data_IF_129497620687
#
_entry.id   IF_129497620687
#
_cell.length_a   1.000
_cell.length_b   1.000
_cell.length_c   1.000
_cell.angle_alpha   90.00
_cell.angle_beta   90.00
_cell.angle_gamma   90.00
#
_symmetry.space_group_name_H-M   'P 1'
#
loop_
_entity.id
_entity.type
_entity.pdbx_description
1 polymer ?
#
# COMPACT_ATOMS: atom_id res chain seq x y z
N UNK A 1 -1.27 17.05 11.11
CA UNK A 1 -1.05 16.23 9.79
C UNK A 1 -2.26 15.12 10.06
N UNK A 2 -3.37 14.74 9.44
CA UNK A 2 -4.24 14.20 9.65
C UNK A 2 -3.80 13.18 8.19
N UNK A 3 -3.73 11.89 8.82
CA UNK A 3 -3.45 10.98 7.78
C UNK A 3 -1.91 10.73 7.57
N UNK A 4 -1.42 11.62 8.27
CA UNK A 4 0.16 10.75 8.36
C UNK A 4 0.84 9.48 8.48
N UNK A 5 0.83 8.24 7.83
CA UNK A 5 2.10 6.93 8.08
C UNK A 5 3.76 7.50 8.18
N UNK A 6 4.09 6.35 9.21
CA UNK A 6 5.63 6.85 9.17
C UNK A 6 6.22 4.75 9.59
N UNK A 7 6.61 4.60 8.18
CA UNK A 7 7.44 3.42 8.70
C UNK A 7 8.38 3.06 9.88
N UNK A 8 8.29 1.88 10.71
CA UNK A 8 9.28 2.08 11.75
C UNK A 8 10.11 0.65 11.39
N UNK A 9 11.38 0.98 11.66
CA UNK A 9 12.94 0.01 11.09
C UNK A 9 12.82 -0.38 12.04
N UNK A 10 14.25 -0.91 12.37
CA UNK A 10 14.38 -1.98 13.00
C UNK A 10 15.23 -1.50 14.58
N UNK A 11 15.10 0.01 14.63
CA UNK A 11 16.31 0.85 15.21
C UNK A 11 14.79 1.54 16.70
N UNK A 12 13.27 1.01 16.50
CA UNK A 12 12.73 1.23 17.59
C UNK A 12 12.69 0.25 19.00
N UNK A 13 14.06 -0.29 19.49
CA UNK A 13 14.23 -1.02 20.38
C UNK A 13 12.75 -1.40 21.30
N UNK A 14 12.61 -0.50 21.79
CA UNK A 14 11.72 -0.18 23.20
C UNK A 14 10.35 0.25 22.47
N UNK A 15 9.76 0.38 21.22
CA UNK A 15 8.79 0.78 20.78
C UNK A 15 8.36 2.39 21.34
N UNK A 16 9.47 3.26 21.51
CA UNK A 16 9.35 4.63 21.98
C UNK A 16 8.66 5.25 21.10
N UNK A 17 9.33 5.29 19.65
CA UNK A 17 9.07 6.49 19.04
C UNK A 17 7.85 5.64 17.91
N UNK A 18 7.28 4.65 17.87
CA UNK A 18 5.69 3.95 17.94
C UNK A 18 4.90 4.68 18.46
N UNK A 19 5.25 4.54 20.01
CA UNK A 19 4.23 5.40 21.08
C UNK A 19 3.97 6.43 20.48
N UNK A 20 5.24 7.37 20.69
CA UNK A 20 5.47 8.20 20.03
C UNK A 20 4.26 9.36 18.81
N UNK A 21 4.27 8.62 18.21
CA UNK A 21 3.48 8.87 16.66
C UNK A 21 2.64 8.57 16.87
N UNK A 22 1.87 7.35 17.70
CA UNK A 22 0.69 7.24 18.23
C UNK A 22 0.27 8.20 19.35
N UNK A 23 0.56 8.95 19.95
CA UNK A 23 0.17 9.91 20.98
C UNK A 23 0.00 10.93 20.02
N UNK A 24 0.59 11.48 19.12
CA UNK A 24 0.51 12.34 18.12
C UNK A 24 -0.67 11.87 16.85
N UNK A 25 -1.26 11.25 17.13
CA UNK A 25 -2.28 10.84 15.94
C UNK A 25 -1.96 10.24 14.69
N UNK A 26 -0.48 9.61 14.60
CA UNK A 26 0.36 9.49 13.41
C UNK A 26 0.48 7.72 13.55
N UNK A 27 -0.18 7.10 12.47
CA UNK A 27 -0.36 6.35 12.19
C UNK A 27 1.24 5.22 11.99
N UNK A 28 1.62 4.48 13.09
CA UNK A 28 3.00 3.55 13.28
C UNK A 28 2.61 2.39 12.42
N UNK A 29 3.46 2.39 11.59
CA UNK A 29 3.37 1.19 10.27
C UNK A 29 4.99 -0.16 10.20
N UNK A 30 4.50 -1.02 9.95
CA UNK A 30 5.78 -1.78 10.23
C UNK A 30 6.25 -2.18 8.48
N UNK A 31 7.25 -1.73 8.61
CA UNK A 31 7.89 -1.43 6.73
C UNK A 31 8.95 -1.80 6.76
N UNK A 32 9.89 -2.41 5.51
CA UNK A 32 11.45 -2.24 5.59
C UNK A 32 12.15 -2.95 6.56
N UNK A 33 11.63 -4.23 7.54
CA UNK A 33 12.35 -4.24 8.60
C UNK A 33 12.98 -5.60 8.54
N UNK A 34 13.51 -6.15 9.00
CA UNK A 34 13.80 -7.65 9.31
C UNK A 34 13.60 -7.65 11.01
N UNK A 35 12.40 -7.34 11.75
CA UNK A 35 11.77 -7.24 12.58
C UNK A 35 11.36 -8.98 12.66
N UNK A 36 11.72 -9.42 14.04
CA UNK A 36 11.00 -10.27 15.05
C UNK A 36 9.38 -10.78 15.29
N UNK A 37 8.96 -11.54 15.69
CA UNK A 37 7.39 -11.67 16.26
C UNK A 37 7.62 -11.08 17.32
N UNK A 38 8.47 -11.24 18.41
CA UNK A 38 8.79 -10.09 20.01
C UNK A 38 8.96 -8.67 19.34
N UNK A 39 9.49 -8.39 17.99
CA UNK A 39 9.88 -6.56 18.14
C UNK A 39 8.78 -6.40 17.93
N UNK A 40 7.79 -7.40 16.90
CA UNK A 40 6.07 -7.13 16.52
C UNK A 40 5.29 -6.80 17.59
N UNK A 41 5.19 -7.37 17.71
CA UNK A 41 4.97 -7.47 19.88
C UNK A 41 4.79 -6.46 20.42
N UNK A 42 6.23 -5.92 20.50
CA UNK A 42 6.48 -4.73 21.30
C UNK A 42 6.02 -3.37 20.53
N UNK A 43 5.86 -3.43 19.34
CA UNK A 43 5.60 -2.30 18.42
C UNK A 43 4.14 -2.51 18.50
N UNK A 44 2.87 -2.99 18.48
CA UNK A 44 1.81 -3.36 18.82
C UNK A 44 1.31 -3.09 19.72
N UNK A 45 2.03 -3.31 21.25
CA UNK A 45 1.87 -2.79 22.44
C UNK A 45 2.09 -1.17 22.64
N UNK A 46 2.72 -0.78 21.76
CA UNK A 46 2.72 0.85 21.26
C UNK A 46 2.03 1.38 20.23
N UNK A 47 1.23 0.45 20.28
CA UNK A 47 0.34 1.23 19.06
C UNK A 47 0.10 1.00 17.66
N UNK A 48 1.04 0.34 16.87
CA UNK A 48 1.40 0.04 15.29
C UNK A 48 0.68 -0.99 15.36
N UNK A 49 -0.55 -0.28 14.06
CA UNK A 49 -2.20 -1.17 13.71
C UNK A 49 -1.66 -1.18 11.88
N UNK A 50 -0.43 -1.28 11.45
CA UNK A 50 -0.32 -1.27 9.65
C UNK A 50 1.22 -1.97 9.60
N UNK A 51 1.01 -2.69 8.64
CA UNK A 51 2.10 -3.61 8.19
C UNK A 51 1.89 -3.20 6.50
N UNK A 52 3.17 -2.03 6.76
CA UNK A 52 3.58 -1.38 4.87
C UNK A 52 4.05 -2.54 3.48
N UNK A 53 3.09 -2.46 2.93
CA UNK A 53 3.39 -3.18 1.52
C UNK A 53 3.71 -4.83 1.72
N UNK A 54 3.39 -5.45 2.24
CA UNK A 54 3.35 -6.65 2.68
C UNK A 54 4.14 -7.62 2.04
N UNK A 55 5.04 -7.96 2.13
CA UNK A 55 5.93 -9.52 1.61
C UNK A 55 6.83 -8.45 0.71
N UNK A 56 6.66 -6.93 0.59
CA UNK A 56 7.87 -5.97 0.06
C UNK A 56 8.75 -5.88 1.18
N UNK A 57 10.16 -6.47 1.64
CA UNK A 57 11.16 -5.98 2.02
C UNK A 57 10.84 -5.88 3.67
N UNK A 58 9.90 -7.31 3.71
CA UNK A 58 9.80 -7.68 5.36
C UNK A 58 10.07 -9.17 5.66
N UNK A 59 10.21 -9.17 6.68
CA UNK A 59 10.95 -10.51 7.45
C UNK A 59 10.07 -11.75 7.62
N UNK A 60 9.97 -12.56 6.78
CA UNK A 60 9.05 -13.91 7.01
C UNK A 60 9.77 -15.17 8.10
N UNK A 61 9.35 -16.44 8.01
CA UNK A 61 9.60 -17.20 8.87
C UNK A 61 11.43 -17.77 8.81
N UNK A 62 12.11 -17.76 9.70
CA UNK A 62 13.11 -17.71 9.72
C UNK A 62 13.87 -19.12 10.52
N UNK A 63 15.06 -19.98 10.69
CA UNK A 63 15.53 -20.98 10.98
C UNK A 63 16.56 -20.41 11.93
N UNK A 64 16.97 -20.34 13.00
CA UNK A 64 17.88 -20.97 14.34
C UNK A 64 18.05 -22.02 14.70
N UNK A 65 19.22 -22.64 14.31
CA UNK A 65 19.94 -23.91 15.28
C UNK A 65 18.43 -24.93 14.65
N UNK A 66 17.85 -24.85 13.64
CA UNK A 66 16.54 -25.97 13.77
C UNK A 66 15.36 -25.10 14.56
N UNK A 67 15.27 -24.20 15.26
CA UNK A 67 14.31 -23.91 15.67
C UNK A 67 13.51 -22.32 14.07
N UNK A 68 12.69 -22.03 14.52
CA UNK A 68 11.72 -21.32 13.65
C UNK A 68 11.28 -20.07 14.31
N UNK A 69 11.71 -19.14 13.95
CA UNK A 69 11.26 -17.39 14.14
C UNK A 69 10.36 -17.07 13.18
N UNK A 70 9.13 -16.35 13.82
CA UNK A 70 8.58 -15.63 13.13
C UNK A 70 8.76 -14.61 12.62
N UNK A 71 8.47 -13.71 11.41
CA UNK A 71 8.91 -12.57 11.09
C UNK A 71 7.34 -11.60 10.82
N UNK A 72 7.76 -10.60 10.28
CA UNK A 72 6.64 -9.27 10.19
C UNK A 72 5.34 -9.84 9.46
N UNK A 73 5.94 -10.83 8.30
CA UNK A 73 4.62 -11.24 7.56
C UNK A 73 3.59 -12.44 8.19
N UNK A 74 4.18 -12.98 9.15
CA UNK A 74 3.61 -14.08 10.42
C UNK A 74 2.91 -13.27 11.08
N UNK A 75 3.54 -11.98 11.72
CA UNK A 75 2.21 -10.73 12.82
C UNK A 75 1.55 -10.75 12.54
N UNK A 76 1.43 -10.10 10.95
CA UNK A 76 0.59 -9.79 10.20
C UNK A 76 -0.66 -10.36 10.27
N UNK A 77 -0.40 -11.79 10.20
CA UNK A 77 -1.68 -12.80 9.88
C UNK A 77 -1.94 -13.16 11.60
N UNK A 78 -0.97 -13.07 12.17
CA UNK A 78 -1.67 -13.89 13.81
C UNK A 78 -2.28 -12.89 14.54
N UNK A 79 -1.66 -11.21 14.15
CA UNK A 79 -2.49 -10.72 14.94
C UNK A 79 -3.49 -9.60 14.92
N UNK A 80 -5.03 -9.63 15.59
CA UNK A 80 -6.08 -9.05 14.70
C UNK A 80 -5.77 -7.76 14.90
N UNK A 81 -4.89 -7.04 16.14
CA UNK A 81 -4.65 -5.64 15.88
C UNK A 81 -4.21 -4.98 14.60
N UNK A 82 -3.62 -5.65 13.47
CA UNK A 82 -2.43 -5.42 12.74
C UNK A 82 -3.87 -5.46 11.45
N UNK A 83 -3.31 -4.24 10.53
CA UNK A 83 -4.03 -4.22 8.89
C UNK A 83 -2.67 -4.39 8.35
N UNK A 84 -3.27 -4.94 6.74
CA UNK A 84 -1.82 -5.18 5.96
C UNK A 84 -2.17 -4.50 4.93
N UNK A 85 -1.17 -3.76 4.08
CA UNK A 85 -1.24 -3.02 2.89
C UNK A 85 -0.63 -4.19 1.76
N UNK A 86 -0.97 -3.83 0.89
CA UNK A 86 -0.61 -4.72 -0.10
C UNK A 86 -0.64 -4.11 -1.52
N UNK A 87 0.21 -4.15 -2.28
CA UNK A 87 0.88 -3.48 -3.61
C UNK A 87 0.25 -4.72 -4.75
N UNK A 88 -1.10 -4.48 -4.81
CA UNK A 88 -2.28 -5.74 -5.79
C UNK A 88 -2.25 -5.28 -6.97
N UNK A 89 -1.02 -4.65 -7.45
CA UNK A 89 -0.68 -4.70 -9.27
C UNK A 89 -0.58 -5.63 -10.29
N UNK A 90 -0.75 -6.64 -9.88
CA UNK A 90 -0.33 -8.35 -10.24
C UNK A 90 0.90 -8.46 -10.53
N UNK A 91 1.98 -7.57 -9.78
CA UNK A 91 3.53 -8.23 -10.46
C UNK A 91 4.28 -8.13 -8.97
N UNK A 92 4.17 -7.41 -8.06
CA UNK A 92 4.61 -8.03 -7.04
C UNK A 92 3.91 -8.71 -6.04
N UNK A 93 2.73 -8.96 -5.78
CA UNK A 93 2.34 -10.30 -5.73
C UNK A 93 1.24 -11.11 -6.52
N UNK A 94 1.17 -11.93 -6.80
CA UNK A 94 0.43 -12.98 -7.28
C UNK A 94 -1.23 -13.16 -7.14
N UNK A 95 -1.80 -12.81 -7.94
CA UNK A 95 -3.50 -13.11 -7.49
C UNK A 95 -3.58 -14.17 -6.60
N UNK A 96 -2.98 -15.69 -6.19
CA UNK A 96 -3.10 -16.30 -5.38
C UNK A 96 -2.62 -15.98 -3.72
N UNK A 97 -1.52 -15.02 -4.04
CA UNK A 97 -0.93 -14.48 -3.13
C UNK A 97 -1.93 -13.86 -2.58
N UNK A 98 -2.34 -12.51 -3.19
CA UNK A 98 -3.38 -11.41 -2.80
C UNK A 98 -4.46 -12.66 -2.10
N UNK A 99 -5.27 -13.47 -3.16
CA UNK A 99 -6.36 -14.20 -2.27
C UNK A 99 -6.31 -14.58 -0.74
N UNK A 100 -4.85 -15.18 -0.89
CA UNK A 100 -4.55 -16.21 0.56
C UNK A 100 -4.37 -15.21 1.68
N UNK A 101 -3.63 -13.57 1.49
CA UNK A 101 -3.62 -12.67 1.98
C UNK A 101 -5.10 -12.17 2.48
N UNK A 102 -5.63 -12.31 1.76
CA UNK A 102 -7.33 -11.32 1.97
C UNK A 102 -7.68 -12.76 3.16
N UNK A 103 -8.40 -13.87 2.59
CA UNK A 103 -8.49 -15.09 2.75
C UNK A 103 -8.40 -15.38 4.66
N UNK A 104 -6.98 -14.79 4.88
CA UNK A 104 -6.80 -14.92 6.81
C UNK A 104 -6.76 -13.58 7.14
N UNK A 105 -6.76 -12.10 6.59
CA UNK A 105 -7.12 -10.76 7.26
C UNK A 105 -8.38 -10.44 7.34
N UNK A 106 -8.76 -10.80 5.93
CA UNK A 106 -10.22 -10.09 5.20
C UNK A 106 -10.05 -8.85 4.61
N UNK A 107 -11.24 -8.13 3.86
CA UNK A 107 -11.06 -7.61 3.23
C UNK A 107 -10.83 -6.11 4.23
N UNK A 108 -11.68 -6.16 5.74
CA UNK A 108 -11.60 -5.37 6.12
C UNK A 108 -10.30 -4.67 6.85
N UNK A 109 -9.39 -5.47 6.82
CA UNK A 109 -8.15 -5.57 7.51
C UNK A 109 -7.00 -5.51 6.43
N UNK A 110 -7.21 -5.27 5.23
CA UNK A 110 -6.12 -5.40 3.92
C UNK A 110 -6.62 -4.35 3.19
N UNK A 111 -5.78 -3.39 2.88
CA UNK A 111 -5.80 -1.87 2.01
C UNK A 111 -5.16 -1.86 0.57
N UNK A 112 -5.31 -1.37 -0.24
CA UNK A 112 -4.54 -1.71 -1.16
C UNK A 112 -4.21 -0.27 -1.61
N UNK A 113 -2.67 -0.66 -1.80
CA UNK A 113 -1.67 0.88 -2.07
C UNK A 113 -0.86 0.55 -3.64
N UNK A 114 -0.32 1.42 -4.02
CA UNK A 114 0.08 1.17 -5.18
C UNK A 114 1.80 1.69 -5.12
N UNK A 115 2.26 1.96 -4.28
CA UNK A 115 3.53 2.44 -4.05
C UNK A 115 4.21 2.84 -5.62
N UNK A 116 3.47 3.77 -5.86
CA UNK A 116 3.94 4.26 -7.50
C UNK A 116 4.67 5.02 -7.34
N UNK A 117 6.24 4.83 -8.19
CA UNK A 117 6.89 5.70 -8.08
C UNK A 117 6.86 7.18 -9.39
N UNK A 118 7.37 8.31 -8.53
CA UNK A 118 7.18 9.03 -9.51
C UNK A 118 7.16 9.22 -11.10
N UNK A 119 7.88 8.33 -11.73
CA UNK A 119 7.30 8.02 -13.45
C UNK A 119 6.10 7.22 -13.67
N UNK A 120 5.28 6.95 -12.78
CA UNK A 120 4.11 6.50 -13.00
C UNK A 120 3.10 6.93 -13.87
N UNK A 121 1.87 6.53 -14.54
CA UNK A 121 1.72 7.09 -15.83
C UNK A 121 2.14 8.47 -16.95
N UNK A 122 3.78 7.86 -16.73
CA UNK A 122 4.78 8.61 -18.10
C UNK A 122 4.59 7.43 -18.84
N UNK A 123 5.67 7.92 -20.32
CA UNK A 123 6.12 7.43 -21.23
C UNK A 123 7.66 6.48 -20.93
N UNK A 124 8.05 7.21 -19.59
CA UNK A 124 9.86 7.02 -19.74
C UNK A 124 9.86 5.33 -19.22
N UNK A 125 10.48 4.98 -19.93
CA UNK A 125 11.20 4.00 -20.19
C UNK A 125 12.29 3.00 -18.92
N UNK A 126 13.01 4.39 -18.87
CA UNK A 126 15.01 4.00 -18.14
C UNK A 126 14.96 4.93 -17.82
N UNK A 127 15.71 5.35 -16.84
CA UNK A 127 16.50 6.34 -16.19
C UNK A 127 17.21 6.37 -14.51
N UNK A 128 17.62 7.15 -13.90
CA UNK A 128 17.78 7.26 -12.81
C UNK A 128 17.08 8.38 -12.08
N UNK A 129 16.75 7.42 -11.08
CA UNK A 129 16.09 8.61 -9.49
C UNK A 129 16.59 7.90 -7.98
N UNK A 130 17.12 9.13 -7.38
CA UNK A 130 18.04 8.63 -6.31
C UNK A 130 19.24 7.82 -6.23
N UNK A 131 20.15 8.37 -7.68
CA UNK A 131 21.13 7.62 -7.69
C UNK A 131 21.20 6.17 -8.34
N UNK A 132 19.95 5.38 -8.62
CA UNK A 132 19.67 3.78 -8.68
C UNK A 132 19.10 4.02 -10.42
N UNK A 133 19.81 3.29 -11.45
CA UNK A 133 18.96 3.09 -12.65
C UNK A 133 17.98 2.31 -12.95
N UNK A 134 17.00 2.50 -13.09
CA UNK A 134 16.29 1.66 -13.27
C UNK A 134 15.54 1.90 -15.08
N UNK A 135 14.93 0.38 -15.30
CA UNK A 135 14.63 0.08 -16.87
C UNK A 135 12.83 -0.03 -16.58
N UNK A 136 11.92 0.29 -17.40
CA UNK A 136 10.53 0.12 -17.19
C UNK A 136 9.93 -1.38 -18.18
N UNK A 137 9.84 -2.30 -17.93
CA UNK A 137 9.54 -3.73 -18.79
C UNK A 137 8.43 -4.46 -17.72
N UNK A 138 8.06 -5.35 -18.33
CA UNK A 138 6.73 -6.33 -17.82
C UNK A 138 5.56 -5.68 -16.90
N UNK A 139 5.09 -4.12 -17.25
CA UNK A 139 4.54 -3.48 -16.61
C UNK A 139 4.97 -3.04 -15.05
N UNK A 140 6.32 -3.10 -14.90
CA UNK A 140 6.75 -2.68 -13.53
C UNK A 140 8.22 -1.74 -13.72
N UNK A 141 8.34 -1.73 -12.34
CA UNK A 141 10.05 -0.72 -12.95
C UNK A 141 11.27 -1.89 -11.90
N UNK A 142 12.27 -1.82 -12.69
CA UNK A 142 13.05 -2.82 -12.34
C UNK A 142 14.44 -1.90 -11.97
N UNK A 143 15.26 -3.02 -10.99
CA UNK A 143 16.77 -2.33 -11.21
C UNK A 143 17.47 -2.76 -12.77
N UNK A 144 18.24 -1.97 -13.07
CA UNK A 144 18.91 -1.31 -14.80
C UNK A 144 19.71 -2.87 -15.07
N UNK A 145 20.04 -4.03 -13.67
CA UNK A 145 20.52 -5.45 -13.76
C UNK A 145 19.49 -6.11 -13.82
N UNK A 146 18.18 -6.27 -13.96
CA UNK A 146 17.29 -6.79 -13.67
C UNK A 146 17.14 -7.63 -12.44
N UNK A 147 17.78 -7.99 -11.15
CA UNK A 147 17.81 -8.36 -9.74
C UNK A 147 16.77 -8.45 -9.51
N UNK A 148 16.21 -6.94 -9.16
CA UNK A 148 15.31 -6.32 -8.13
C UNK A 148 14.27 -5.78 -8.91
N UNK A 149 12.57 -5.87 -8.55
CA UNK A 149 12.09 -4.42 -8.76
C UNK A 149 12.63 -3.17 -8.02
N UNK A 150 12.54 -2.24 -9.32
CA UNK A 150 12.45 -0.66 -8.14
C UNK A 150 11.89 -0.12 -7.46
N UNK A 151 10.51 -0.71 -7.66
CA UNK A 151 8.98 0.12 -7.20
C UNK A 151 8.40 -0.65 -8.28
N UNK A 152 6.85 0.02 -8.34
CA UNK A 152 5.66 0.06 -8.49
C UNK A 152 5.76 1.44 -9.41
N UNK A 153 4.89 1.07 -10.39
CA UNK A 153 4.16 2.08 -11.70
C UNK A 153 2.91 1.88 -11.52
N UNK A 154 2.35 0.97 -10.99
CA UNK A 154 0.63 0.76 -11.01
C UNK A 154 -0.06 2.20 -10.88
N UNK A 155 -1.42 2.32 -11.34
CA UNK A 155 -2.27 3.52 -11.07
C UNK A 155 -3.21 2.73 -9.81
N UNK A 156 -3.92 3.11 -9.26
CA UNK A 156 -5.28 3.09 -8.26
C UNK A 156 -6.51 2.23 -8.99
N UNK A 157 -6.67 2.39 -10.71
CA UNK A 157 -7.42 1.81 -11.63
C UNK A 157 -6.86 0.26 -11.46
N UNK A 158 -5.74 0.26 -11.68
CA UNK A 158 -5.09 -1.01 -12.38
C UNK A 158 -4.79 -2.07 -11.20
N UNK A 159 -4.82 -1.20 -9.79
CA UNK A 159 -5.03 -2.04 -8.39
C UNK A 159 -6.71 -2.99 -8.50
N UNK A 160 -7.60 -1.93 -8.66
CA UNK A 160 -9.03 -2.25 -8.93
C UNK A 160 -9.24 -3.53 -9.92
N UNK A 161 -8.67 -3.58 -11.10
CA UNK A 161 -9.03 -3.64 -12.34
C UNK A 161 -8.28 -5.40 -12.11
N UNK A 162 -7.20 -5.44 -11.07
CA UNK A 162 -6.41 -6.62 -10.72
C UNK A 162 -6.91 -7.42 -9.95
N UNK A 163 -7.63 -7.25 -8.89
CA UNK A 163 -8.55 -7.33 -7.63
C UNK A 163 -9.98 -8.15 -8.39
N UNK A 164 -10.19 -7.05 -9.63
CA UNK A 164 -11.61 -7.64 -10.16
C UNK A 164 -11.89 -8.97 -11.25
N UNK A 165 -10.42 -8.77 -12.01
CA UNK A 165 -10.42 -9.73 -13.68
C UNK A 165 -9.48 -10.58 -12.87
N UNK A 166 -8.46 -11.02 -12.37
CA UNK A 166 -7.43 -12.08 -12.12
C UNK A 166 -7.39 -12.26 -10.34
N UNK A 167 -8.27 -11.17 -9.63
CA UNK A 167 -8.25 -12.30 -8.27
C UNK A 167 -9.88 -12.81 -8.02
N UNK A 168 -10.89 -11.92 -8.74
CA UNK A 168 -12.39 -12.42 -9.15
C UNK A 168 -12.85 -12.17 -7.89
N UNK A 169 -12.88 -11.12 -7.00
CA UNK A 169 -13.57 -10.30 -6.21
C UNK A 169 -14.43 -9.39 -6.79
N UNK A 170 -15.49 -8.92 -5.98
CA UNK A 170 -16.54 -8.18 -7.10
C UNK A 170 -16.14 -6.85 -6.45
N UNK A 171 -16.71 -5.98 -7.35
CA UNK A 171 -16.47 -4.52 -7.44
C UNK A 171 -16.27 -3.84 -5.96
N UNK A 172 -17.03 -3.80 -5.45
CA UNK A 172 -17.86 -3.26 -4.25
C UNK A 172 -16.28 -3.99 -2.92
N UNK A 173 -16.09 -5.14 -3.17
CA UNK A 173 -15.11 -5.43 -2.08
C UNK A 173 -13.26 -4.83 -2.76
N UNK A 174 -13.16 -5.07 -3.84
CA UNK A 174 -12.04 -3.91 -4.55
C UNK A 174 -11.96 -2.48 -4.50
N UNK A 175 -12.98 -1.59 -4.45
CA UNK A 175 -13.46 -0.81 -4.25
C UNK A 175 -13.27 0.24 -2.76
N UNK A 176 -13.97 -1.01 -1.86
CA UNK A 176 -13.59 -0.92 -0.51
C UNK A 176 -12.49 -1.25 0.07
N UNK A 177 -11.55 -2.13 -0.43
CA UNK A 177 -9.86 -2.23 -0.10
C UNK A 177 -9.27 -0.95 -0.43
N UNK A 178 -9.45 -0.12 -1.53
CA UNK A 178 -8.94 0.90 -2.21
C UNK A 178 -9.37 2.53 -1.37
N UNK A 179 -10.15 2.41 -0.67
CA UNK A 179 -11.30 3.50 -0.70
C UNK A 179 -11.54 3.57 1.02
N UNK A 180 -12.64 2.60 1.69
CA UNK A 180 -13.33 2.89 2.95
C UNK A 180 -12.41 2.38 3.82
N UNK A 181 -11.63 0.93 3.74
CA UNK A 181 -10.73 0.47 4.80
C UNK A 181 -9.41 1.74 4.72
N UNK A 182 -8.77 1.99 3.47
CA UNK A 182 -7.37 2.92 4.05
C UNK A 182 -8.29 4.05 5.16
N UNK A 183 -9.32 4.88 4.76
CA UNK A 183 -9.85 5.79 5.27
C UNK A 183 -10.23 5.51 6.47
N UNK A 184 -10.78 4.89 7.01
CA UNK A 184 -10.93 3.48 8.50
C UNK A 184 -9.84 3.67 9.22
N UNK A 185 -8.60 2.92 8.65
CA UNK A 185 -7.49 3.10 9.32
C UNK A 185 -6.62 4.11 9.71
N UNK A 186 -6.61 5.04 8.51
CA UNK A 186 -6.31 6.54 8.34
C UNK A 186 -7.17 7.25 9.24
N UNK A 187 -8.26 7.11 9.66
CA UNK A 187 -9.56 8.31 10.23
C UNK A 187 -9.80 9.34 9.58
N UNK A 188 -9.75 9.30 8.29
CA UNK A 188 -10.23 10.32 7.16
C UNK A 188 -11.58 10.02 6.88
N UNK A 189 -11.99 11.54 6.96
CA UNK A 189 -13.74 11.23 6.82
C UNK A 189 -13.83 11.62 5.30
N UNK A 190 -13.63 10.47 4.58
CA UNK A 190 -13.75 10.04 3.04
C UNK A 190 -13.73 8.58 3.23
N UNK A 191 -13.23 8.13 1.80
CA UNK A 191 -13.65 6.85 1.36
C UNK A 191 -14.99 6.09 1.16
N UNK A 192 -16.17 6.71 1.62
CA UNK A 192 -17.47 6.32 0.75
C UNK A 192 -18.73 7.74 0.54
N UNK A 193 -19.21 7.45 -0.22
CA UNK A 193 -20.76 8.19 -0.52
C UNK A 193 -21.52 8.36 0.48
N UNK A 194 -21.04 9.44 1.35
CA UNK A 194 -22.19 9.76 2.39
C UNK A 194 -22.61 11.40 2.79
N UNK A 195 -23.66 11.72 3.12
CA UNK A 195 -23.88 13.11 3.55
C UNK A 195 -22.50 13.61 4.37
N UNK A 196 -22.08 14.30 4.24
CA UNK A 196 -21.14 14.66 5.43
C UNK A 196 -19.43 14.52 5.50
N UNK A 197 -19.53 13.62 4.27
CA UNK A 197 -18.29 13.23 3.99
C UNK A 197 -17.52 13.83 2.56
N UNK A 198 -16.17 13.92 2.55
CA UNK A 198 -15.19 14.40 1.17
C UNK A 198 -15.88 14.05 0.39
N UNK A 199 -16.10 14.70 -0.77
CA UNK A 199 -16.75 14.30 -1.68
C UNK A 199 -15.53 13.82 -2.76
N UNK A 200 -14.33 13.15 -2.72
CA UNK A 200 -13.64 12.39 -3.43
C UNK A 200 -14.47 11.41 -4.78
N UNK A 201 -14.44 11.69 -5.98
CA UNK A 201 -15.63 10.19 -6.43
C UNK A 201 -14.78 10.29 -7.56
N UNK A 202 -14.67 8.93 -8.41
CA UNK A 202 -14.25 8.41 -9.45
C UNK A 202 -15.15 7.91 -10.19
N UNK A 203 -15.40 8.46 -11.57
CA UNK A 203 -16.62 7.62 -12.71
C UNK A 203 -15.59 6.99 -13.08
N UNK A 204 -16.09 5.55 -13.59
CA UNK A 204 -15.79 4.40 -14.74
C UNK A 204 -16.51 3.68 -14.88
N UNK A 205 -16.02 2.85 -16.25
CA UNK A 205 -16.80 1.97 -16.88
C UNK A 205 -16.54 0.59 -16.42
N UNK A 206 -16.97 -0.56 -17.02
CA UNK A 206 -16.99 -2.01 -16.44
C UNK A 206 -15.53 -2.84 -16.63
N UNK A 207 -15.10 -1.73 -17.32
CA UNK A 207 -13.61 -2.04 -17.48
C UNK A 207 -12.43 -1.42 -16.81
N UNK A 208 -13.02 -0.41 -15.84
CA UNK A 208 -12.22 0.26 -14.72
C UNK A 208 -10.98 1.53 -15.73
N UNK A 209 -11.86 1.63 -17.01
CA UNK A 209 -11.51 3.21 -17.49
C UNK A 209 -11.96 4.13 -16.94
N UNK A 210 -11.04 5.12 -16.34
CA UNK A 210 -11.67 5.62 -15.30
C UNK A 210 -12.21 7.57 -16.39
N UNK A 211 -13.18 7.66 -16.19
CA UNK A 211 -14.35 8.64 -16.91
C UNK A 211 -14.28 10.08 -16.44
N UNK A 212 -14.00 10.06 -15.37
CA UNK A 212 -13.81 11.36 -14.72
C UNK A 212 -13.66 11.28 -12.96
N UNK A 213 -12.83 12.41 -12.59
CA UNK A 213 -12.37 12.41 -11.32
C UNK A 213 -12.72 13.65 -10.87
N UNK A 214 -13.36 13.47 -9.34
CA UNK A 214 -13.74 14.82 -8.80
C UNK A 214 -12.88 14.86 -7.54
N UNK A 215 -12.62 15.78 -6.74
CA UNK A 215 -11.74 15.85 -5.96
C UNK A 215 -12.48 17.47 -4.79
N UNK A 216 -12.86 17.08 -3.66
CA UNK A 216 -14.03 17.89 -3.22
C UNK A 216 -14.78 18.38 -3.63
N UNK A 217 -15.39 17.55 -4.54
CA UNK A 217 -16.82 17.73 -5.34
C UNK A 217 -16.30 18.64 -6.50
N UNK A 218 -15.13 19.32 -7.11
CA UNK A 218 -14.69 19.75 -8.14
C UNK A 218 -14.56 19.02 -9.01
N UNK A 219 -15.20 18.47 -10.40
CA UNK A 219 -14.18 18.01 -11.17
C UNK A 219 -12.99 18.18 -11.88
N UNK A 220 -11.84 17.43 -11.57
CA UNK A 220 -10.88 17.17 -12.39
C UNK A 220 -10.37 17.24 -13.92
N UNK A 221 -10.51 18.66 -14.44
CA UNK A 221 -10.43 18.55 -16.22
C UNK A 221 -8.83 17.98 -16.52
N UNK A 222 -8.50 17.62 -17.68
CA UNK A 222 -7.13 17.09 -18.20
C UNK A 222 -6.16 18.30 -18.20
N UNK A 223 -6.48 19.47 -18.38
CA UNK A 223 -5.73 20.23 -18.87
C UNK A 223 -4.63 20.82 -17.23
N UNK A 224 -6.14 20.59 -16.06
CA UNK A 224 -5.46 20.88 -14.90
C UNK A 224 -4.27 20.09 -14.47
N UNK A 225 -4.11 18.32 -15.45
CA UNK A 225 -3.69 17.35 -14.81
C UNK A 225 -2.14 17.73 -15.33
N UNK A 226 -2.12 18.75 -16.66
CA UNK A 226 -1.06 18.44 -17.79
C UNK A 226 -0.25 20.02 -16.97
N UNK A 227 -0.77 20.55 -16.45
CA UNK A 227 -0.43 21.84 -15.40
C UNK A 227 0.41 21.17 -14.47
N UNK A 228 0.12 20.57 -13.96
CA UNK A 228 0.81 19.66 -12.95
C UNK A 228 2.03 19.14 -13.14
N UNK A 229 1.44 18.49 -14.79
CA UNK A 229 3.08 17.95 -14.90
C UNK A 229 3.87 18.70 -15.28
N UNK A 230 3.95 20.18 -15.66
CA UNK A 230 4.73 20.82 -16.23
C UNK A 230 5.55 21.64 -14.74
N UNK A 231 5.27 21.29 -13.82
CA UNK A 231 6.12 21.87 -12.40
C UNK A 231 7.40 20.47 -11.82
N UNK A 232 7.15 19.36 -13.24
CA UNK A 232 7.83 18.54 -12.39
C UNK A 232 9.60 18.53 -13.71
N UNK A 233 9.38 20.00 -14.36
CA UNK A 233 10.49 20.46 -15.55
C UNK A 233 11.99 20.84 -14.61
#
# INVERSE_FOLDING_TARGET
LVGSEMCIRDSDENGRFCKYLTEHGIIASAGHTDAKYEDMKTAIENGCNLVTHLYSCTSTITRDHGFRSLGVIESAFLRDELCAEIIADGKHLPPELIKMIIKIKGADKTLLCTDSLAIAGTDIKEGVMSGTEFIVEDGVCKLKDRSAFAGSIATADRLVRVMTKECGYDIVTAVKMITETPANISKINAGSIEKGKRADIIVFDDDINVEATFVVGQKIDSIQIQEIKKWKN
#
